data_IF_855927256064
#
_entry.id   IF_855927256064
#
_cell.length_a   1.000
_cell.length_b   1.000
_cell.length_c   1.000
_cell.angle_alpha   90.00
_cell.angle_beta   90.00
_cell.angle_gamma   90.00
#
_symmetry.space_group_name_H-M   'P 1'
#
loop_
_entity.id
_entity.type
_entity.pdbx_description
1 polymer ?
#
# COMPACT_ATOMS: atom_id res chain seq x y z
N UNK A 1 77.80 -13.80 -50.84
CA UNK A 1 77.49 -14.37 -49.82
C UNK A 1 77.98 -15.22 -49.62
N UNK A 2 79.11 -16.20 -48.78
CA UNK A 2 79.20 -17.84 -48.87
C UNK A 2 78.02 -18.83 -48.89
N UNK A 3 78.07 -19.58 -49.39
CA UNK A 3 76.85 -20.78 -49.68
C UNK A 3 76.43 -21.26 -48.12
N UNK A 4 77.00 -21.39 -47.22
CA UNK A 4 77.04 -21.64 -46.14
C UNK A 4 75.90 -20.49 -45.44
N UNK A 5 75.98 -19.70 -45.80
CA UNK A 5 75.33 -18.17 -45.08
C UNK A 5 74.02 -18.16 -45.67
N UNK A 6 73.99 -18.56 -46.60
CA UNK A 6 72.50 -18.97 -47.77
C UNK A 6 71.44 -19.60 -47.09
N UNK A 7 72.28 -21.28 -47.07
CA UNK A 7 71.62 -22.28 -46.26
C UNK A 7 71.08 -22.10 -45.22
N UNK A 8 71.90 -21.42 -43.99
CA UNK A 8 71.50 -20.69 -42.80
C UNK A 8 70.36 -19.84 -42.65
N UNK A 9 70.03 -18.62 -43.79
CA UNK A 9 68.72 -18.26 -43.50
C UNK A 9 68.08 -18.84 -43.97
N UNK A 10 67.97 -19.57 -45.18
CA UNK A 10 67.00 -20.42 -45.94
C UNK A 10 66.41 -20.70 -44.54
N UNK A 11 67.06 -22.22 -44.05
CA UNK A 11 66.86 -23.18 -43.06
C UNK A 11 66.08 -22.55 -41.56
N UNK A 12 67.23 -21.16 -41.45
CA UNK A 12 65.55 -20.20 -40.26
C UNK A 12 64.63 -19.79 -40.73
N UNK A 13 64.50 -19.05 -41.99
CA UNK A 13 63.20 -18.62 -42.28
C UNK A 13 62.46 -19.43 -42.30
N UNK A 14 62.58 -20.90 -42.93
CA UNK A 14 61.48 -22.41 -42.82
C UNK A 14 61.22 -22.87 -41.23
N UNK A 15 62.23 -22.67 -40.33
CA UNK A 15 61.55 -23.13 -38.86
C UNK A 15 60.88 -22.03 -38.12
N UNK A 16 61.12 -20.71 -38.74
CA UNK A 16 60.81 -19.56 -37.71
C UNK A 16 59.57 -19.04 -38.08
N UNK A 17 59.16 -19.13 -39.30
CA UNK A 17 57.96 -18.23 -39.83
C UNK A 17 56.66 -19.86 -39.99
N UNK A 18 56.63 -20.58 -39.69
CA UNK A 18 55.37 -22.03 -39.14
C UNK A 18 55.26 -21.61 -37.57
N UNK A 19 56.86 -21.44 -36.98
CA UNK A 19 56.06 -21.02 -35.71
C UNK A 19 55.12 -20.15 -35.63
N UNK A 20 55.63 -18.79 -35.81
CA UNK A 20 55.20 -17.38 -35.80
C UNK A 20 53.27 -17.63 -36.53
N UNK A 21 53.05 -18.13 -37.75
CA UNK A 21 51.84 -18.24 -37.76
C UNK A 21 50.85 -19.35 -36.86
N UNK A 22 51.58 -20.31 -36.58
CA UNK A 22 50.72 -21.28 -35.25
C UNK A 22 50.57 -20.55 -34.67
N UNK A 23 51.56 -19.74 -33.95
CA UNK A 23 51.36 -19.14 -32.81
C UNK A 23 50.34 -17.90 -33.03
N UNK A 24 50.36 -17.20 -34.14
CA UNK A 24 49.09 -16.39 -34.29
C UNK A 24 48.05 -16.72 -34.37
N UNK A 25 47.97 -17.78 -35.20
CA UNK A 25 46.53 -18.82 -35.02
C UNK A 25 46.05 -19.19 -34.11
N UNK A 26 46.90 -19.68 -33.26
CA UNK A 26 46.72 -20.33 -31.85
C UNK A 26 45.97 -19.07 -30.84
N UNK A 27 46.69 -18.10 -30.72
CA UNK A 27 46.52 -16.74 -30.27
C UNK A 27 44.89 -16.45 -30.32
N UNK A 28 44.76 -16.24 -31.93
CA UNK A 28 43.05 -15.88 -32.39
C UNK A 28 42.42 -17.04 -31.49
N UNK A 29 42.50 -18.22 -32.12
CA UNK A 29 41.85 -19.03 -31.47
C UNK A 29 41.40 -19.35 -30.36
N UNK A 30 42.36 -18.91 -29.40
CA UNK A 30 42.51 -19.00 -28.01
C UNK A 30 41.70 -17.54 -27.51
N UNK A 31 41.70 -16.67 -27.81
CA UNK A 31 41.19 -15.37 -27.75
C UNK A 31 39.35 -15.49 -28.22
N UNK A 32 39.36 -15.89 -29.02
CA UNK A 32 37.90 -16.15 -29.38
C UNK A 32 37.04 -16.90 -28.62
N UNK A 33 37.53 -17.95 -28.48
CA UNK A 33 37.14 -19.46 -27.51
C UNK A 33 37.08 -18.64 -26.45
N UNK A 34 37.85 -18.06 -25.62
CA UNK A 34 37.78 -17.71 -24.41
C UNK A 34 37.16 -16.26 -23.92
N UNK A 35 36.73 -15.85 -25.21
CA UNK A 35 35.94 -14.19 -25.18
C UNK A 35 34.07 -15.47 -25.21
N UNK A 36 34.06 -16.33 -25.91
CA UNK A 36 32.95 -16.95 -26.26
C UNK A 36 32.55 -17.36 -24.61
N UNK A 37 33.36 -18.09 -24.15
CA UNK A 37 33.30 -19.03 -22.99
C UNK A 37 33.01 -18.21 -21.45
N UNK A 38 33.51 -17.30 -21.58
CA UNK A 38 33.31 -15.66 -20.81
C UNK A 38 32.32 -15.07 -20.70
N UNK A 39 31.61 -14.88 -21.99
CA UNK A 39 30.41 -14.53 -22.49
C UNK A 39 29.28 -15.27 -21.97
N UNK A 40 29.13 -16.23 -22.38
CA UNK A 40 28.57 -17.43 -22.09
C UNK A 40 28.83 -17.89 -20.47
N UNK A 41 29.32 -18.06 -20.08
CA UNK A 41 29.46 -18.02 -18.14
C UNK A 41 28.57 -16.77 -17.98
N UNK A 42 29.12 -15.78 -18.68
CA UNK A 42 28.22 -14.16 -17.80
C UNK A 42 26.68 -14.32 -18.19
N UNK A 43 26.42 -14.74 -19.37
CA UNK A 43 24.73 -14.86 -19.43
C UNK A 43 24.30 -15.58 -18.91
N UNK A 44 25.16 -17.00 -18.63
CA UNK A 44 24.12 -18.07 -17.72
C UNK A 44 24.17 -17.28 -16.22
N UNK A 45 25.29 -17.12 -15.85
CA UNK A 45 25.12 -16.69 -14.57
C UNK A 45 23.92 -15.82 -14.21
N UNK A 46 23.70 -14.18 -15.31
CA UNK A 46 22.72 -13.61 -15.06
C UNK A 46 21.74 -13.96 -15.19
N UNK A 47 21.18 -15.08 -15.98
CA UNK A 47 20.45 -16.06 -16.48
C UNK A 47 19.29 -16.50 -15.18
N UNK A 48 20.73 -17.62 -14.28
CA UNK A 48 20.70 -17.98 -13.38
C UNK A 48 20.17 -17.18 -12.03
N UNK A 49 20.59 -16.14 -11.79
CA UNK A 49 20.10 -14.85 -11.11
C UNK A 49 18.63 -14.13 -11.30
N UNK A 50 18.62 -13.79 -12.62
CA UNK A 50 17.26 -13.67 -12.81
C UNK A 50 15.70 -14.57 -12.47
N UNK A 51 16.30 -15.45 -12.95
CA UNK A 51 15.50 -16.91 -12.86
C UNK A 51 15.45 -17.04 -11.29
N UNK A 52 16.38 -16.72 -10.32
CA UNK A 52 16.65 -17.46 -8.58
C UNK A 52 15.81 -15.98 -8.18
N UNK A 53 15.69 -14.59 -8.71
CA UNK A 53 15.14 -13.68 -8.18
C UNK A 53 13.62 -13.50 -8.87
N UNK A 54 13.22 -14.36 -9.69
CA UNK A 54 11.80 -13.94 -10.22
C UNK A 54 11.23 -15.28 -9.36
N UNK A 55 11.95 -16.46 -8.71
CA UNK A 55 11.08 -17.42 -8.03
C UNK A 55 11.07 -16.95 -6.77
N UNK A 56 12.22 -15.83 -5.99
CA UNK A 56 11.89 -15.22 -4.57
C UNK A 56 10.88 -14.73 -5.10
N UNK A 57 10.47 -13.85 -5.85
CA UNK A 57 9.28 -12.89 -5.94
C UNK A 57 8.28 -13.39 -6.10
N UNK A 58 8.15 -14.53 -6.90
CA UNK A 58 6.39 -15.11 -6.85
C UNK A 58 6.46 -16.13 -5.81
N UNK A 59 7.11 -16.85 -5.46
CA UNK A 59 7.25 -16.97 -3.75
C UNK A 59 6.94 -15.93 -2.63
N UNK A 60 7.58 -15.09 -2.60
CA UNK A 60 6.81 -13.88 -1.48
C UNK A 60 5.35 -13.59 -1.90
N UNK A 61 5.12 -13.53 -3.04
CA UNK A 61 3.30 -12.86 -3.37
C UNK A 61 2.75 -14.06 -3.11
N UNK A 62 3.01 -15.24 -3.26
CA UNK A 62 2.11 -16.91 -2.71
C UNK A 62 2.23 -16.77 -1.17
N UNK A 63 3.36 -16.16 -1.05
CA UNK A 63 3.33 -16.19 0.52
C UNK A 63 2.59 -15.30 0.96
N UNK A 64 2.41 -13.86 0.96
CA UNK A 64 1.19 -12.38 0.93
C UNK A 64 -0.24 -13.28 0.68
N UNK A 65 -0.48 -13.86 -0.24
CA UNK A 65 -1.57 -14.21 -0.76
C UNK A 65 -2.14 -15.06 0.28
N UNK A 66 -1.60 -16.35 0.59
CA UNK A 66 -1.88 -17.10 1.46
C UNK A 66 -2.48 -16.50 3.02
N UNK A 67 -1.52 -15.68 3.28
CA UNK A 67 -1.75 -14.93 4.79
C UNK A 67 -3.02 -14.48 4.51
N UNK A 68 -3.45 -13.17 3.94
CA UNK A 68 -4.67 -12.28 3.54
C UNK A 68 -5.47 -13.20 3.68
N UNK A 69 -5.48 -14.47 2.62
CA UNK A 69 -6.83 -15.61 2.56
C UNK A 69 -6.85 -15.79 4.06
N UNK A 70 -5.71 -16.39 5.70
CA UNK A 70 -6.00 -16.92 6.13
C UNK A 70 -6.78 -15.66 7.31
N UNK A 71 -6.32 -14.37 6.86
CA UNK A 71 -6.75 -13.68 7.84
C UNK A 71 -8.37 -13.03 7.72
N UNK A 72 -8.30 -12.90 5.98
CA UNK A 72 -9.98 -12.56 5.61
C UNK A 72 -10.62 -13.95 5.58
N UNK A 73 -10.89 -14.91 6.49
CA UNK A 73 -11.09 -16.31 6.56
C UNK A 73 -11.23 -16.39 8.17
N UNK A 74 -10.29 -15.34 9.13
CA UNK A 74 -10.39 -14.99 10.37
C UNK A 74 -11.61 -14.79 11.21
N UNK A 75 -12.04 -15.74 11.90
CA UNK A 75 -13.33 -15.40 12.81
C UNK A 75 -13.36 -13.75 12.93
N UNK A 76 -12.36 -13.40 13.70
CA UNK A 76 -11.97 -12.15 13.98
C UNK A 76 -12.56 -11.04 13.22
N UNK A 77 -12.00 -11.07 12.20
CA UNK A 77 -12.11 -10.49 10.80
C UNK A 77 -13.34 -10.41 10.10
N UNK A 78 -14.00 -11.26 10.01
CA UNK A 78 -15.53 -12.06 9.46
C UNK A 78 -16.49 -10.99 10.52
N UNK A 79 -16.11 -11.27 11.71
CA UNK A 79 -17.01 -10.56 13.22
C UNK A 79 -16.50 -9.11 12.97
N UNK A 80 -15.83 -8.49 12.66
CA UNK A 80 -15.35 -7.33 12.44
C UNK A 80 -16.17 -6.32 10.97
N UNK A 81 -15.75 -7.19 10.40
CA UNK A 81 -16.30 -7.02 8.91
C UNK A 81 -17.88 -6.67 8.99
N UNK A 82 -18.80 -7.80 9.16
CA UNK A 82 -19.75 -7.89 9.55
C UNK A 82 -20.69 -6.71 10.82
N UNK A 83 -20.21 -6.75 11.78
CA UNK A 83 -20.05 -5.42 12.85
C UNK A 83 -19.72 -4.52 12.14
N UNK A 84 -18.86 -3.67 12.04
CA UNK A 84 -18.55 -2.69 10.97
C UNK A 84 -19.32 -2.11 10.15
N UNK A 85 -20.24 -2.88 9.36
CA UNK A 85 -20.84 -2.51 8.10
C UNK A 85 -21.97 -2.63 8.38
N UNK A 86 -23.03 -3.21 10.02
CA UNK A 86 -23.93 -2.74 10.57
C UNK A 86 -23.83 -1.35 11.30
N UNK A 87 -22.72 -0.98 11.72
CA UNK A 87 -23.06 0.14 12.39
C UNK A 87 -22.36 1.15 11.71
N UNK A 88 -21.35 1.46 10.49
CA UNK A 88 -20.94 2.75 9.51
C UNK A 88 -22.17 3.64 9.23
N UNK A 89 -23.07 2.61 8.63
CA UNK A 89 -24.23 3.18 7.85
C UNK A 89 -25.24 4.46 9.51
N UNK A 90 -25.06 4.31 10.64
CA UNK A 90 -25.73 4.55 11.73
C UNK A 90 -24.96 5.23 12.56
N UNK A 91 -23.46 5.62 11.74
CA UNK A 91 -22.55 6.31 12.89
C UNK A 91 -23.21 8.16 13.07
N UNK A 92 -23.68 8.43 12.15
CA UNK A 92 -23.94 10.05 12.10
C UNK A 92 -24.81 10.41 12.70
N UNK A 93 -26.23 9.49 13.19
CA UNK A 93 -27.06 9.36 13.89
C UNK A 93 -26.85 9.13 15.35
N UNK A 94 -25.77 7.91 15.59
CA UNK A 94 -25.25 7.32 17.08
C UNK A 94 -24.35 8.44 17.57
N UNK A 95 -23.54 9.33 17.00
CA UNK A 95 -22.29 9.81 17.54
C UNK A 95 -22.81 11.51 18.00
N UNK A 96 -24.52 11.78 17.71
CA UNK A 96 -25.02 13.00 18.17
C UNK A 96 -25.73 12.53 19.56
N UNK A 97 -25.51 11.17 19.80
CA UNK A 97 -26.00 10.62 21.28
C UNK A 97 -24.72 10.80 22.32
N UNK A 98 -23.84 11.60 22.17
CA UNK A 98 -22.98 11.96 22.96
C UNK A 98 -23.91 13.18 23.83
N UNK A 99 -24.61 12.67 25.22
CA UNK A 99 -24.51 13.36 26.33
C UNK A 99 -23.45 12.84 26.67
N UNK A 100 -22.33 13.96 27.26
CA UNK A 100 -21.55 13.87 28.12
C UNK A 100 -22.10 13.44 29.84
N UNK A 101 -22.08 12.20 29.76
CA UNK A 101 -22.73 11.63 30.94
C UNK A 101 -21.20 11.04 30.85
N UNK A 102 -20.63 11.51 32.11
CA UNK A 102 -19.15 11.37 32.66
C UNK A 102 -19.94 10.65 33.93
N UNK A 103 -20.09 9.09 33.75
CA UNK A 103 -20.60 8.32 34.78
C UNK A 103 -19.82 8.09 36.14
N UNK A 104 -18.77 8.84 36.42
CA UNK A 104 -17.90 8.73 37.58
C UNK A 104 -18.15 10.01 38.36
N UNK A 105 -18.69 11.41 37.34
CA UNK A 105 -19.02 12.56 38.37
C UNK A 105 -20.40 12.43 39.51
N UNK A 106 -19.92 11.77 40.69
CA UNK A 106 -21.19 11.92 41.88
C UNK A 106 -21.94 12.99 42.35
N UNK A 107 -21.68 14.08 41.17
CA UNK A 107 -22.21 15.17 41.33
C UNK A 107 -23.69 15.53 41.15
N UNK A 108 -24.51 16.19 41.56
CA UNK A 108 -26.07 16.65 41.42
C UNK A 108 -25.99 16.56 40.16
N UNK A 109 -27.09 16.15 38.92
CA UNK A 109 -27.44 16.22 37.67
C UNK A 109 -27.83 17.55 37.19
N UNK A 110 -26.83 18.14 36.87
CA UNK A 110 -26.96 19.53 36.34
C UNK A 110 -27.36 18.92 34.95
N UNK A 111 -28.86 19.64 34.22
CA UNK A 111 -29.06 19.33 32.83
C UNK A 111 -28.16 20.48 32.10
N UNK A 112 -26.78 19.65 31.51
CA UNK A 112 -25.88 20.34 30.71
C UNK A 112 -26.47 20.90 29.33
N UNK A 113 -25.88 21.69 28.70
CA UNK A 113 -26.55 22.59 27.38
C UNK A 113 -27.36 20.87 26.90
N UNK A 114 -28.68 21.29 26.04
CA UNK A 114 -29.36 20.45 25.36
C UNK A 114 -27.74 19.51 24.62
N UNK A 115 -28.13 18.51 24.34
CA UNK A 115 -27.31 17.63 23.05
C UNK A 115 -27.52 18.48 22.10
N UNK A 116 -26.70 18.56 20.91
CA UNK A 116 -26.96 18.86 19.67
C UNK A 116 -28.25 17.91 19.08
N UNK A 117 -29.09 18.10 18.42
CA UNK A 117 -29.96 16.91 17.83
C UNK A 117 -29.54 16.44 16.52
N UNK A 118 -28.41 17.32 16.01
CA UNK A 118 -27.78 16.30 14.92
C UNK A 118 -25.79 16.79 14.88
N UNK A 119 -24.97 16.48 14.33
CA UNK A 119 -24.10 16.45 14.27
C UNK A 119 -23.42 18.16 13.56
N UNK A 120 -22.81 18.69 13.96
CA UNK A 120 -22.23 19.75 13.14
C UNK A 120 -21.49 19.76 12.02
N UNK A 121 -22.33 18.92 10.71
CA UNK A 121 -21.51 18.73 9.46
C UNK A 121 -20.76 19.81 9.14
N UNK A 122 -21.12 20.92 8.77
CA UNK A 122 -20.66 21.99 8.31
C UNK A 122 -18.93 22.39 8.95
N UNK A 123 -19.26 22.06 10.24
CA UNK A 123 -18.06 22.55 11.00
C UNK A 123 -17.37 21.10 11.10
N UNK A 124 -17.18 19.84 10.86
CA UNK A 124 -16.68 18.79 10.70
C UNK A 124 -15.74 19.21 9.41
N UNK A 125 -17.10 19.60 8.36
CA UNK A 125 -16.31 19.71 6.92
C UNK A 125 -15.07 20.76 7.25
N UNK A 126 -15.61 21.91 7.64
CA UNK A 126 -14.48 23.03 7.69
C UNK A 126 -13.28 22.41 8.27
N UNK A 127 -13.08 21.41 9.53
CA UNK A 127 -12.22 21.47 10.28
C UNK A 127 -11.46 20.31 9.20
N UNK A 128 -11.68 19.50 8.45
CA UNK A 128 -11.39 18.75 7.40
C UNK A 128 -10.82 19.27 5.90
N UNK A 129 -11.34 20.55 6.03
CA UNK A 129 -10.98 21.44 4.86
C UNK A 129 -9.43 21.89 5.40
N UNK A 130 -9.44 21.99 6.27
CA UNK A 130 -8.01 22.68 7.23
C UNK A 130 -7.09 21.68 6.84
N UNK A 131 -7.36 20.52 7.55
CA UNK A 131 -6.44 19.23 7.45
C UNK A 131 -5.91 19.09 5.81
N UNK A 132 -7.38 19.20 4.82
CA UNK A 132 -6.69 18.51 3.38
C UNK A 132 -5.88 19.67 2.95
N UNK A 133 -6.18 20.62 3.23
CA UNK A 133 -5.44 21.91 2.12
C UNK A 133 -4.06 22.37 3.20
N UNK A 134 -4.38 21.60 4.27
CA UNK A 134 -2.51 22.64 5.41
C UNK A 134 -2.34 20.98 5.77
N UNK A 135 -2.53 20.28 6.13
CA UNK A 135 -1.99 19.06 6.77
C UNK A 135 -1.22 17.95 6.08
N UNK A 136 -2.06 17.71 5.24
CA UNK A 136 -2.15 16.81 4.09
C UNK A 136 -1.32 17.76 2.88
N UNK A 137 -1.63 18.63 2.72
CA UNK A 137 -0.79 19.50 1.23
C UNK A 137 0.59 19.48 1.79
N UNK A 138 0.85 19.74 3.26
CA UNK A 138 2.63 20.48 3.74
C UNK A 138 3.01 18.76 3.20
N UNK A 139 2.43 17.73 4.48
CA UNK A 139 3.25 16.78 3.55
C UNK A 139 3.14 16.12 2.41
N UNK A 140 2.79 15.93 1.36
CA UNK A 140 2.61 16.15 -0.15
C UNK A 140 3.81 16.93 -0.73
N UNK A 141 3.33 17.86 -0.43
CA UNK A 141 5.05 18.79 -0.67
C UNK A 141 6.21 18.59 0.06
N UNK A 142 6.51 17.98 0.56
CA UNK A 142 7.55 17.40 1.19
C UNK A 142 8.10 16.47 0.76
N UNK A 143 7.26 15.14 0.19
CA UNK A 143 7.92 14.10 -0.46
C UNK A 143 7.40 14.34 -2.51
N UNK A 144 6.85 15.19 -2.69
CA UNK A 144 6.63 15.24 -4.00
C UNK A 144 6.83 17.36 -4.56
N UNK A 145 7.57 16.60 -5.63
CA UNK A 145 8.20 18.06 -6.35
C UNK A 145 6.92 18.26 -7.33
N UNK A 146 5.43 18.28 -7.59
CA UNK A 146 4.19 18.42 -8.01
C UNK A 146 3.53 18.94 -7.24
N UNK A 147 2.53 20.03 -7.37
CA UNK A 147 1.66 20.63 -6.43
C UNK A 147 0.96 19.36 -6.20
N UNK A 148 0.09 19.09 -5.01
CA UNK A 148 -1.26 18.33 -4.54
C UNK A 148 -2.08 19.04 -5.62
N UNK A 149 -2.72 17.55 -6.32
CA UNK A 149 -4.84 18.06 -6.80
C UNK A 149 -5.39 18.88 -6.12
N UNK A 150 -6.41 19.39 -6.55
CA UNK A 150 -7.24 20.58 -5.70
C UNK A 150 -8.25 19.44 -4.57
N UNK A 151 -7.60 19.57 -3.39
CA UNK A 151 -8.07 18.75 -1.92
C UNK A 151 -9.25 19.30 -1.97
N UNK A 152 -9.99 20.58 -2.21
CA UNK A 152 -11.42 20.62 -1.84
C UNK A 152 -12.57 20.11 -2.25
N UNK A 153 -11.46 19.37 -4.07
CA UNK A 153 -12.52 18.74 -4.57
C UNK A 153 -13.01 17.33 -4.41
N UNK A 154 -11.69 16.88 -3.41
CA UNK A 154 -11.89 15.55 -3.30
C UNK A 154 -12.78 15.44 -1.91
N UNK A 155 -12.87 16.33 -0.84
CA UNK A 155 -13.38 16.32 0.51
C UNK A 155 -14.59 16.38 -0.23
N UNK A 156 -15.31 17.31 -0.91
CA UNK A 156 -16.46 17.49 -1.66
C UNK A 156 -17.30 16.20 -2.63
N UNK A 157 -16.80 15.19 -2.65
CA UNK A 157 -17.70 14.07 -2.72
C UNK A 157 -17.78 13.55 -1.36
N UNK A 158 -17.23 13.30 -0.87
CA UNK A 158 -17.58 12.79 0.72
C UNK A 158 -19.27 13.18 1.11
N UNK A 159 -19.86 11.97 1.40
CA UNK A 159 -21.71 12.22 2.04
C UNK A 159 -21.16 12.35 3.49
N UNK A 160 -22.13 13.00 4.14
CA UNK A 160 -22.02 13.46 5.70
C UNK A 160 -21.70 12.20 6.71
N UNK A 161 -22.03 11.09 6.58
CA UNK A 161 -21.31 9.94 7.37
C UNK A 161 -19.50 10.22 7.08
N UNK A 162 -19.37 10.09 6.08
CA UNK A 162 -17.89 10.14 5.57
C UNK A 162 -17.34 10.94 6.45
N UNK A 163 -18.12 12.21 6.19
CA UNK A 163 -16.91 13.75 6.75
C UNK A 163 -17.28 13.55 7.95
N UNK A 164 -17.89 13.05 8.96
CA UNK A 164 -18.07 12.45 10.03
C UNK A 164 -17.41 11.78 10.76
N UNK A 165 -17.31 10.70 10.05
CA UNK A 165 -16.08 9.44 10.11
C UNK A 165 -14.40 9.72 9.93
N UNK A 166 -14.32 10.45 8.82
CA UNK A 166 -13.07 11.46 8.59
C UNK A 166 -12.74 12.37 9.69
N UNK A 167 -13.61 13.22 10.38
CA UNK A 167 -13.38 14.10 11.08
C UNK A 167 -12.83 13.39 12.73
N UNK A 168 -13.94 12.21 13.31
CA UNK A 168 -13.43 11.99 14.12
C UNK A 168 -12.00 10.60 14.28
N UNK A 169 -11.66 10.49 13.17
CA UNK A 169 -10.30 9.42 13.17
C UNK A 169 -9.34 10.22 12.32
N UNK A 170 -9.47 11.35 11.60
CA UNK A 170 -8.65 11.92 11.08
C UNK A 170 -8.16 13.46 11.57
N UNK A 171 -9.31 14.50 11.47
CA UNK A 171 -8.87 16.05 11.73
C UNK A 171 -8.97 15.82 13.44
N UNK A 172 -9.72 15.46 13.88
CA UNK A 172 -9.98 15.51 15.13
C UNK A 172 -8.81 14.60 16.44
N UNK A 173 -8.52 13.49 15.61
CA UNK A 173 -7.41 12.62 15.65
C UNK A 173 -6.18 13.23 16.84
N UNK A 174 -5.65 12.84 18.06
CA UNK A 174 -4.83 13.72 18.57
C UNK A 174 -3.34 13.67 18.14
N UNK A 175 -3.17 12.48 17.69
CA UNK A 175 -1.88 11.60 17.18
C UNK A 175 -1.00 12.29 15.82
N UNK A 176 -0.10 12.71 15.69
CA UNK A 176 0.11 13.21 14.33
C UNK A 176 0.15 12.77 13.16
N UNK A 177 0.50 13.32 12.14
CA UNK A 177 0.20 12.50 10.93
C UNK A 177 1.73 11.13 10.95
N UNK A 178 0.98 10.37 10.37
CA UNK A 178 1.81 9.07 10.32
C UNK A 178 1.38 8.10 11.62
N UNK A 179 0.77 8.90 12.42
CA UNK A 179 0.85 8.01 13.64
C UNK A 179 -0.50 7.94 13.98
N UNK A 180 -1.44 7.70 13.26
CA UNK A 180 -2.98 7.82 13.09
C UNK A 180 -3.87 6.24 13.63
N UNK A 181 -2.89 5.43 13.41
CA UNK A 181 -3.09 4.18 13.97
C UNK A 181 -2.92 3.79 15.33
N UNK A 182 -2.34 4.75 15.67
CA UNK A 182 -1.85 4.32 17.49
C UNK A 182 -3.54 5.34 18.09
N UNK A 183 -4.77 5.06 17.23
CA UNK A 183 -5.69 5.83 18.12
C UNK A 183 -6.65 5.05 18.32
N UNK A 184 -6.88 4.50 19.22
CA UNK A 184 -8.07 3.01 19.46
C UNK A 184 -9.49 3.08 19.32
N UNK A 185 -9.54 4.66 19.93
CA UNK A 185 -10.77 4.85 19.80
C UNK A 185 -11.63 6.48 19.72
N UNK A 186 -12.27 6.97 18.90
CA UNK A 186 -13.26 7.85 19.42
C UNK A 186 -13.49 8.22 20.36
N UNK A 187 -13.54 9.87 20.19
CA UNK A 187 -14.61 10.40 21.54
C UNK A 187 -15.83 10.50 21.69
N UNK A 188 -16.70 10.10 20.45
CA UNK A 188 -18.18 9.04 20.24
C UNK A 188 -18.65 8.22 21.33
N UNK A 189 -19.54 7.91 21.67
CA UNK A 189 -20.35 6.39 21.97
C UNK A 189 -20.83 6.07 21.01
N UNK A 190 -21.07 6.34 19.49
CA UNK A 190 -21.61 5.24 18.54
C UNK A 190 -20.86 3.65 18.71
N UNK A 191 -21.92 2.67 18.33
CA UNK A 191 -21.52 1.60 17.88
C UNK A 191 -20.71 0.92 16.98
N UNK A 192 -20.32 2.10 16.11
CA UNK A 192 -19.10 2.15 15.24
C UNK A 192 -17.97 2.07 16.14
N UNK A 193 -18.10 3.10 16.72
CA UNK A 193 -16.49 3.48 18.11
C UNK A 193 -16.36 2.61 18.76
N UNK A 194 -17.44 2.12 19.61
CA UNK A 194 -17.15 0.84 20.21
C UNK A 194 -16.87 -0.42 19.45
N UNK A 195 -17.09 -0.98 18.35
CA UNK A 195 -16.35 -2.16 17.58
C UNK A 195 -15.05 -1.60 16.91
N UNK A 196 -14.84 -0.41 16.44
CA UNK A 196 -13.42 0.12 16.13
C UNK A 196 -12.40 0.19 17.77
N UNK A 197 -12.97 0.29 18.49
CA UNK A 197 -12.26 -0.36 19.80
C UNK A 197 -11.66 -1.54 20.36
N UNK A 198 -12.96 -2.19 20.19
CA UNK A 198 -13.21 -4.18 19.64
C UNK A 198 -11.89 -4.47 19.02
N UNK A 199 -11.81 -4.39 17.49
CA UNK A 199 -11.35 -5.05 16.80
C UNK A 199 -10.07 -4.03 16.40
N UNK A 200 -9.72 -3.22 16.46
CA UNK A 200 -8.71 -1.95 16.00
C UNK A 200 -7.41 -2.69 16.84
N UNK A 201 -7.05 -2.85 17.81
CA UNK A 201 -5.70 -3.76 18.19
C UNK A 201 -5.56 -5.14 17.72
N UNK A 202 -6.75 -5.88 17.03
CA UNK A 202 -6.24 -6.97 16.60
C UNK A 202 -5.99 -6.80 14.77
N UNK A 203 -6.34 -5.69 14.38
CA UNK A 203 -6.11 -5.45 13.33
C UNK A 203 -4.63 -4.46 12.94
N UNK A 204 -4.56 -4.06 14.05
CA UNK A 204 -3.33 -3.23 14.47
C UNK A 204 -2.25 -4.05 13.84
N UNK A 205 -2.26 -5.42 15.02
CA UNK A 205 -1.04 -5.95 15.71
C UNK A 205 -0.99 -7.12 14.08
N UNK A 206 -1.95 -7.29 13.21
CA UNK A 206 -1.54 -7.62 11.82
C UNK A 206 -0.81 -6.71 10.93
N UNK A 207 -1.44 -5.86 11.41
CA UNK A 207 -0.57 -4.58 9.85
C UNK A 207 0.90 -4.60 10.74
N UNK A 208 1.20 -4.33 11.79
CA UNK A 208 2.69 -4.48 12.40
C UNK A 208 3.00 -5.64 12.14
N UNK A 209 2.84 -6.62 12.42
CA UNK A 209 3.79 -8.15 12.51
C UNK A 209 3.84 -8.49 10.88
N UNK A 210 3.13 -7.98 9.62
CA UNK A 210 3.05 -8.81 8.46
C UNK A 210 3.64 -7.94 7.60
N UNK A 211 3.89 -6.50 8.41
CA UNK A 211 4.64 -5.25 7.36
C UNK A 211 3.52 -4.45 6.10
N UNK A 212 2.69 -4.42 6.66
CA UNK A 212 1.60 -4.09 5.31
C UNK A 212 1.47 -2.46 5.82
N UNK A 213 1.28 -1.73 4.69
CA UNK A 213 1.16 -0.38 5.17
C UNK A 213 -0.01 -0.31 5.47
N UNK A 214 -1.36 -0.79 5.33
CA UNK A 214 -2.32 -0.68 5.50
C UNK A 214 -3.19 -2.01 5.63
N UNK A 215 -3.86 -1.53 6.05
CA UNK A 215 -5.23 -3.06 6.03
C UNK A 215 -6.68 -2.47 6.04
N UNK A 216 -7.57 -2.67 4.89
CA UNK A 216 -8.77 -1.91 4.60
C UNK A 216 -9.70 -3.45 4.64
N UNK A 217 -11.12 -3.26 5.21
CA UNK A 217 -12.07 -3.91 5.46
C UNK A 217 -13.27 -2.54 4.60
N UNK A 218 -13.66 -3.43 3.18
CA UNK A 218 -13.95 -2.38 2.80
C UNK A 218 -15.67 -3.24 2.49
N UNK A 219 -17.11 -2.56 2.46
CA UNK A 219 -18.07 -2.96 2.20
C UNK A 219 -19.05 -3.46 0.57
N UNK A 220 -18.73 -4.71 0.15
CA UNK A 220 -19.02 -5.22 -0.70
C UNK A 220 -20.63 -4.51 -1.69
N UNK A 221 -21.41 -3.99 -0.85
CA UNK A 221 -22.61 -3.43 -0.95
C UNK A 221 -22.42 -2.19 -1.62
N UNK A 222 -21.79 -1.13 -0.47
CA UNK A 222 -21.73 0.23 -0.66
C UNK A 222 -20.38 0.95 -1.49
N UNK A 223 -19.41 -0.13 -1.38
CA UNK A 223 -17.83 0.12 -1.98
C UNK A 223 -17.58 0.78 -0.79
N UNK A 224 -18.09 1.38 0.29
CA UNK A 224 -17.25 2.03 1.14
C UNK A 224 -16.01 1.81 2.34
N UNK A 225 -14.99 2.49 2.28
CA UNK A 225 -14.11 2.14 3.25
C UNK A 225 -14.39 1.94 4.38
N UNK A 226 -14.82 1.07 5.19
CA UNK A 226 -15.55 1.30 6.24
C UNK A 226 -14.40 0.95 7.73
N UNK A 227 -13.39 0.58 7.57
CA UNK A 227 -12.42 0.56 8.45
C UNK A 227 -10.88 0.28 7.38
N UNK A 228 -10.18 1.62 8.17
CA UNK A 228 -8.67 1.52 7.35
C UNK A 228 -7.86 1.46 8.72
N UNK A 229 -6.77 0.89 8.82
CA UNK A 229 -5.99 1.22 10.34
C UNK A 229 -4.83 2.59 10.21
N UNK A 230 -4.65 3.11 8.96
CA UNK A 230 -4.07 4.55 9.26
C UNK A 230 -4.96 5.52 8.90
N UNK A 231 -6.16 5.16 8.75
CA UNK A 231 -6.93 5.99 8.41
C UNK A 231 -6.33 7.28 7.56
N UNK A 232 -5.95 6.69 6.62
CA UNK A 232 -5.98 7.97 5.47
C UNK A 232 -6.91 8.52 4.78
N UNK A 233 -7.10 9.33 4.20
CA UNK A 233 -7.55 10.16 3.30
C UNK A 233 -8.85 9.29 2.28
N UNK A 234 -8.88 7.83 2.36
CA UNK A 234 -9.64 7.16 1.51
C UNK A 234 -10.32 6.52 2.31
N UNK A 235 -10.15 6.36 3.71
CA UNK A 235 -10.95 5.74 4.93
C UNK A 235 -12.05 6.53 4.44
N UNK A 236 -13.40 5.90 4.87
CA UNK A 236 -14.87 6.58 4.41
C UNK A 236 -15.13 6.49 3.35
N UNK A 237 -14.52 6.60 2.45
CA UNK A 237 -14.83 6.80 0.81
C UNK A 237 -15.51 5.67 0.14
N UNK A 238 -15.98 6.20 -0.44
CA UNK A 238 -16.82 5.38 -1.80
C UNK A 238 -15.78 4.98 -2.65
N UNK A 239 -15.46 3.44 -2.68
CA UNK A 239 -14.59 3.23 -4.26
C UNK A 239 -15.27 2.28 -5.26
N UNK A 240 -16.64 2.74 -5.21
CA UNK A 240 -17.89 2.86 -6.17
C UNK A 240 -17.84 3.82 -6.89
N UNK A 241 -17.91 5.53 -6.09
CA UNK A 241 -18.26 6.53 -6.66
C UNK A 241 -17.55 7.56 -5.98
N UNK A 242 -17.02 7.24 -5.10
CA UNK A 242 -15.93 8.50 -4.43
C UNK A 242 -14.73 8.84 -5.12
N UNK A 243 -13.98 10.02 -4.72
CA UNK A 243 -12.79 10.27 -5.15
C UNK A 243 -11.50 9.20 -5.55
N UNK A 244 -11.65 8.00 -4.69
CA UNK A 244 -10.49 6.87 -4.86
C UNK A 244 -10.95 5.60 -5.88
N UNK A 245 -12.47 5.79 -6.56
CA UNK A 245 -13.09 4.73 -6.99
C UNK A 245 -12.01 3.96 -8.44
N UNK A 246 -11.35 5.61 -9.16
CA UNK A 246 -10.60 4.85 -10.56
C UNK A 246 -9.23 4.44 -9.87
N UNK A 247 -8.62 4.72 -8.47
CA UNK A 247 -7.30 4.28 -7.99
C UNK A 247 -7.06 2.86 -8.35
N UNK A 248 -5.56 2.46 -7.69
CA UNK A 248 -5.55 0.85 -7.69
C UNK A 248 -6.35 0.37 -6.22
N UNK A 249 -6.95 0.78 -5.43
CA UNK A 249 -7.40 0.08 -4.22
C UNK A 249 -8.85 0.10 -4.69
N UNK A 250 -9.42 1.06 -5.79
CA UNK A 250 -10.85 0.88 -6.44
C UNK A 250 -10.85 -0.02 -7.42
N UNK A 251 -9.67 -0.16 -8.10
CA UNK A 251 -9.72 -1.26 -9.17
C UNK A 251 -9.74 -2.51 -8.73
N UNK A 252 -8.83 -2.93 -7.51
CA UNK A 252 -9.16 -4.05 -6.55
C UNK A 252 -9.76 -4.91 -6.10
N UNK A 253 -11.04 -3.76 -5.86
CA UNK A 253 -12.34 -3.77 -4.66
C UNK A 253 -13.23 -4.45 -6.22
N UNK A 254 -13.21 -3.75 -7.48
CA UNK A 254 -13.76 -3.83 -8.56
C UNK A 254 -13.41 -5.54 -8.83
N UNK A 255 -12.54 -5.80 -8.67
CA UNK A 255 -12.22 -7.27 -9.48
C UNK A 255 -12.60 -8.35 -8.25
N UNK A 256 -12.15 -7.97 -6.49
CA UNK A 256 -13.15 -9.37 -5.57
C UNK A 256 -14.86 -8.90 -5.83
N UNK A 257 -15.19 -7.64 -5.74
CA UNK A 257 -16.74 -7.50 -5.56
C UNK A 257 -17.07 -8.73 -6.12
N UNK A 258 -17.40 -9.27 -7.04
CA UNK A 258 -17.90 -10.39 -7.98
C UNK A 258 -17.34 -11.84 -8.02
N UNK A 259 -16.10 -11.83 -7.73
CA UNK A 259 -15.57 -12.89 -7.31
C UNK A 259 -15.96 -14.07 -6.76
N UNK A 260 -15.71 -15.13 -6.42
CA UNK A 260 -15.98 -16.24 -5.87
C UNK A 260 -15.11 -16.08 -4.52
N UNK A 261 -15.51 -16.68 -2.92
CA UNK A 261 -14.67 -16.98 -1.36
C UNK A 261 -13.65 -17.27 -1.67
N UNK A 262 -12.19 -17.09 -1.14
CA UNK A 262 -10.61 -17.37 -1.67
C UNK A 262 -10.16 -17.32 -2.85
N UNK A 263 -10.79 -16.06 -3.92
CA UNK A 263 -10.28 -15.35 -5.07
C UNK A 263 -9.55 -14.48 -4.84
N UNK A 264 -8.32 -14.44 -4.94
CA UNK A 264 -7.78 -13.31 -4.52
C UNK A 264 -7.01 -12.30 -6.00
N UNK A 265 -7.17 -10.69 -6.06
CA UNK A 265 -6.87 -10.16 -6.91
C UNK A 265 -5.20 -9.54 -6.58
N UNK A 266 -4.50 -8.99 -7.29
CA UNK A 266 -3.36 -7.74 -7.12
C UNK A 266 -3.53 -6.80 -8.23
N UNK A 267 -3.56 -5.65 -7.98
CA UNK A 267 -3.25 -4.17 -8.53
C UNK A 267 -1.75 -3.71 -8.07
N UNK A 268 -0.60 -3.55 -9.63
CA UNK A 268 0.07 -3.15 -9.56
C UNK A 268 0.68 -1.84 -8.89
N UNK A 269 1.79 -1.41 -8.74
CA UNK A 269 1.94 -0.30 -8.41
C UNK A 269 1.88 0.86 -8.94
N UNK A 270 0.79 2.26 -9.12
CA UNK A 270 0.35 3.12 -9.24
C UNK A 270 1.22 4.17 -8.02
N UNK A 271 1.36 5.26 -8.22
CA UNK A 271 0.80 6.59 -7.86
C UNK A 271 -0.44 6.38 -7.02
N UNK A 272 -0.45 6.56 -5.36
CA UNK A 272 -1.44 6.61 -4.88
C UNK A 272 -1.73 7.89 -3.99
N UNK A 273 -2.59 8.26 -4.32
CA UNK A 273 -2.70 10.01 -3.73
C UNK A 273 -3.05 9.67 -2.19
N UNK A 274 -4.14 9.36 -1.29
CA UNK A 274 -3.96 8.69 -0.27
C UNK A 274 -2.70 8.66 0.58
N UNK A 275 -1.52 7.81 -0.28
CA UNK A 275 -0.23 7.70 0.25
C UNK A 275 0.93 8.80 -0.48
N UNK A 276 0.36 9.81 -0.34
CA UNK A 276 1.21 11.24 -0.77
C UNK A 276 1.66 10.60 -2.55
N UNK A 277 0.88 9.97 -3.55
CA UNK A 277 1.49 9.70 -4.81
C UNK A 277 2.42 8.74 -4.70
N UNK A 278 2.89 8.48 -3.54
CA UNK A 278 4.02 6.72 -3.43
C UNK A 278 3.24 5.79 -4.49
N UNK A 279 4.34 4.92 -4.84
CA UNK A 279 3.77 3.30 -5.17
C UNK A 279 3.47 2.91 -4.45
N UNK A 280 2.11 2.43 -4.72
CA UNK A 280 1.07 1.53 -3.61
C UNK A 280 0.55 0.74 -4.95
N UNK A 281 0.56 -1.04 -4.53
CA UNK A 281 0.15 -2.19 -4.43
C UNK A 281 -0.79 -2.43 -3.93
N UNK A 282 -2.24 -2.99 -4.49
CA UNK A 282 -2.82 -3.79 -3.56
C UNK A 282 -3.21 -5.01 -3.56
N UNK A 283 -3.74 -6.00 -2.77
CA UNK A 283 -3.88 -7.24 -2.94
C UNK A 283 -5.41 -7.10 -2.05
N UNK A 284 -6.38 -8.08 -2.75
CA UNK A 284 -7.84 -8.34 -1.92
C UNK A 284 -8.49 -9.43 -2.25
N UNK A 285 -9.23 -10.08 -1.06
CA UNK A 285 -9.92 -10.75 -1.47
C UNK A 285 -10.95 -10.76 -1.11
N UNK A 286 -12.34 -11.87 -1.37
CA UNK A 286 -14.04 -11.47 -0.73
C UNK A 286 -13.75 -12.39 0.23
#
# INVERSE_FOLDING_TARGET
MKLRQKMFIGSAFLAVIPVLITALVTSQIASTLGEDALTQSAQSHITSLRDAKKAQVEDYFNWVFNQIKVYADAKTTVEAMRGLKEAYPRFKEEATLNTDFDLLDDGPLQEGPPAPLSLPIEEYKETLQDYYVTDFYQEYSTLNVNEAPEMVNVLNQLDDNSIALQYYYIAANPNPLGTKEEYFAGTDTSSYTQLHRHYHPYLHDIQRRFDFEDIFLVDADSGHVIYSVLKKIDFASSLREGPFAKTGLGQVYEQVNQARHGTIALVDFAPYLPSYDSQAAFVATP
#
